data_IF_361945034567
#
_entry.id   IF_361945034567
#
_cell.length_a   1.000
_cell.length_b   1.000
_cell.length_c   1.000
_cell.angle_alpha   90.00
_cell.angle_beta   90.00
_cell.angle_gamma   90.00
#
_symmetry.space_group_name_H-M   'P 1'
#
loop_
_entity.id
_entity.type
_entity.pdbx_description
1 polymer ?
#
# COMPACT_ATOMS: atom_id res chain seq x y z
N UNK A 1 -35.23 25.84 -72.56
CA UNK A 1 -33.92 26.56 -72.17
C UNK A 1 -33.30 25.06 -70.84
N UNK A 2 -32.61 24.61 -70.79
CA UNK A 2 -31.64 23.70 -70.02
C UNK A 2 -30.62 24.58 -69.37
N UNK A 3 -30.75 24.44 -67.77
CA UNK A 3 -29.28 24.39 -67.10
C UNK A 3 -30.28 23.23 -65.86
N UNK A 4 -29.75 22.07 -65.21
CA UNK A 4 -28.17 21.84 -64.91
C UNK A 4 -27.24 22.05 -63.56
N UNK A 5 -27.51 21.51 -62.77
CA UNK A 5 -26.83 21.25 -61.46
C UNK A 5 -26.80 21.77 -60.09
N UNK A 6 -26.74 22.14 -59.01
CA UNK A 6 -25.92 21.27 -58.61
C UNK A 6 -26.63 20.46 -57.08
N UNK A 7 -26.06 18.84 -56.92
CA UNK A 7 -26.46 18.16 -55.61
C UNK A 7 -25.20 18.67 -54.33
N UNK A 8 -26.29 18.90 -53.36
CA UNK A 8 -25.21 19.43 -52.05
C UNK A 8 -25.79 18.60 -50.89
N UNK A 9 -25.14 17.51 -50.33
CA UNK A 9 -25.42 16.63 -49.39
C UNK A 9 -24.82 17.85 -48.35
N UNK A 10 -25.26 17.65 -47.13
CA UNK A 10 -24.65 18.15 -46.14
C UNK A 10 -23.87 17.00 -45.12
N UNK A 11 -22.75 16.76 -45.35
CA UNK A 11 -22.03 16.25 -44.16
C UNK A 11 -21.94 16.36 -42.78
N UNK A 12 -22.63 16.09 -42.33
CA UNK A 12 -22.74 16.38 -40.88
C UNK A 12 -22.20 14.69 -40.18
N UNK A 13 -21.02 15.78 -39.30
CA UNK A 13 -20.41 15.12 -38.94
C UNK A 13 -20.64 14.00 -37.18
N UNK A 14 -20.25 12.70 -37.61
CA UNK A 14 -20.42 11.86 -36.42
C UNK A 14 -19.29 12.51 -35.25
N UNK A 15 -19.32 13.49 -34.24
CA UNK A 15 -19.07 13.34 -33.24
C UNK A 15 -18.55 12.51 -32.02
N UNK A 16 -17.62 11.32 -32.63
CA UNK A 16 -17.49 10.21 -31.92
C UNK A 16 -16.61 11.27 -30.36
N UNK A 17 -17.19 11.49 -29.87
CA UNK A 17 -16.13 11.48 -28.76
C UNK A 17 -15.89 10.62 -28.09
N UNK A 18 -14.46 9.83 -27.92
CA UNK A 18 -13.72 8.80 -27.35
C UNK A 18 -13.73 9.95 -25.72
N UNK A 19 -14.76 9.31 -25.23
CA UNK A 19 -14.19 8.99 -23.22
C UNK A 19 -13.53 8.14 -23.23
N UNK A 20 -12.25 8.08 -23.71
CA UNK A 20 -10.74 7.85 -23.00
C UNK A 20 -11.11 7.52 -21.55
N UNK A 21 -11.65 6.43 -21.06
CA UNK A 21 -11.80 6.35 -19.94
C UNK A 21 -9.42 6.07 -19.63
N UNK A 22 -9.23 7.24 -19.00
CA UNK A 22 -7.80 6.88 -18.44
C UNK A 22 -8.37 5.85 -17.40
N UNK A 23 -7.48 4.62 -17.66
CA UNK A 23 -7.29 3.64 -16.81
C UNK A 23 -6.34 4.16 -15.88
N UNK A 24 -6.51 4.17 -14.64
CA UNK A 24 -5.33 4.39 -13.50
C UNK A 24 -4.22 3.60 -13.49
N UNK A 25 -3.63 3.67 -13.99
CA UNK A 25 -2.01 2.72 -14.04
C UNK A 25 -2.03 2.58 -12.75
N UNK A 26 -2.07 1.26 -11.91
CA UNK A 26 -1.71 1.43 -10.54
C UNK A 26 0.03 2.19 -10.59
N UNK A 27 -0.04 2.51 -9.95
CA UNK A 27 1.15 3.03 -9.68
C UNK A 27 2.48 2.41 -8.57
N UNK A 28 2.67 1.09 -9.53
CA UNK A 28 3.65 0.44 -8.44
C UNK A 28 4.60 0.93 -8.88
N UNK A 29 5.35 1.20 -7.58
CA UNK A 29 6.87 1.26 -7.98
C UNK A 29 7.38 0.21 -7.43
N UNK A 30 8.68 -0.24 -7.72
CA UNK A 30 9.73 -1.49 -7.91
C UNK A 30 10.98 -0.46 -7.33
N UNK A 31 11.37 -0.99 -6.21
CA UNK A 31 13.10 -1.12 -6.00
C UNK A 31 14.04 -2.01 -6.38
N UNK A 32 14.71 -1.69 -6.97
CA UNK A 32 15.79 -2.44 -7.48
C UNK A 32 17.04 -1.77 -7.35
N UNK A 33 18.16 -2.28 -7.33
CA UNK A 33 19.30 -2.09 -6.60
C UNK A 33 19.86 -0.83 -5.95
N UNK A 34 18.66 -0.69 -5.39
CA UNK A 34 18.33 0.54 -4.75
C UNK A 34 18.11 2.18 -5.44
N UNK A 35 17.17 1.96 -6.30
CA UNK A 35 16.65 3.38 -7.38
C UNK A 35 15.25 2.44 -7.59
N UNK A 36 14.46 3.71 -7.11
CA UNK A 36 13.03 3.71 -7.13
C UNK A 36 12.90 3.24 -8.82
N UNK A 37 11.78 2.48 -9.43
CA UNK A 37 11.58 2.40 -10.83
C UNK A 37 10.17 2.58 -10.55
N UNK A 38 9.85 3.88 -11.43
CA UNK A 38 8.06 4.04 -11.46
C UNK A 38 7.62 2.53 -12.69
N UNK A 39 7.03 2.13 -12.21
CA UNK A 39 6.15 0.83 -13.83
C UNK A 39 5.58 2.04 -14.40
N UNK A 40 5.77 2.52 -15.35
CA UNK A 40 5.58 3.89 -16.60
C UNK A 40 5.97 5.47 -16.64
N UNK A 41 6.51 5.65 -15.61
CA UNK A 41 7.88 6.89 -15.41
C UNK A 41 8.92 6.94 -16.26
N UNK A 42 9.58 8.05 -16.43
CA UNK A 42 11.04 7.90 -16.85
C UNK A 42 11.87 7.57 -15.73
N UNK A 43 13.34 7.15 -15.95
CA UNK A 43 14.03 6.40 -14.82
C UNK A 43 14.64 7.44 -14.11
N UNK A 44 14.52 7.17 -12.70
CA UNK A 44 14.88 8.08 -11.98
C UNK A 44 14.21 9.24 -10.88
N UNK A 45 12.91 8.89 -11.00
CA UNK A 45 11.67 9.86 -10.10
C UNK A 45 12.03 9.24 -8.81
N UNK A 46 12.57 8.55 -8.31
CA UNK A 46 13.08 8.32 -6.58
C UNK A 46 14.11 8.05 -6.47
N UNK A 47 15.27 8.66 -5.60
CA UNK A 47 16.46 9.10 -5.43
C UNK A 47 16.25 8.27 -4.39
N UNK A 48 17.64 7.62 -4.08
CA UNK A 48 18.53 7.31 -2.75
C UNK A 48 17.61 7.87 -1.51
N UNK A 49 16.83 6.81 -1.31
CA UNK A 49 16.02 7.16 0.08
C UNK A 49 14.57 7.62 0.20
N UNK A 50 13.78 7.28 -1.39
CA UNK A 50 12.31 7.37 -1.61
C UNK A 50 11.47 6.73 -0.54
N UNK A 51 10.56 6.73 -0.33
CA UNK A 51 9.38 5.91 0.12
C UNK A 51 9.38 3.97 -0.42
N UNK A 52 10.01 3.82 -1.69
CA UNK A 52 10.07 2.32 -2.34
C UNK A 52 10.94 2.08 -1.86
N UNK A 53 12.23 2.28 -1.65
CA UNK A 53 13.23 1.94 -1.08
C UNK A 53 14.50 2.61 -0.03
N UNK A 54 13.36 1.57 1.24
CA UNK A 54 13.70 2.37 2.49
C UNK A 54 14.95 1.97 2.84
N UNK A 55 15.87 2.46 3.76
CA UNK A 55 17.47 2.59 4.67
C UNK A 55 16.70 1.37 5.62
N UNK A 56 17.96 1.04 5.98
CA UNK A 56 17.78 -0.51 7.27
C UNK A 56 18.98 -0.58 7.57
N UNK A 57 20.24 0.08 7.11
CA UNK A 57 21.53 0.02 7.59
C UNK A 57 21.69 0.24 8.93
N UNK A 58 22.40 -0.39 10.25
CA UNK A 58 22.10 -0.55 11.19
C UNK A 58 23.12 0.97 11.55
N UNK A 59 23.76 1.59 10.79
CA UNK A 59 25.02 3.01 10.95
C UNK A 59 23.94 3.84 10.90
N UNK A 60 23.03 3.95 10.58
CA UNK A 60 21.56 5.22 10.03
C UNK A 60 20.82 4.67 11.04
N UNK A 61 20.79 3.91 12.34
CA UNK A 61 20.11 4.07 13.44
C UNK A 61 20.83 4.20 14.32
N UNK A 62 20.13 4.76 15.80
CA UNK A 62 20.26 4.60 16.85
C UNK A 62 19.52 4.42 17.97
N UNK A 63 19.61 3.82 19.20
CA UNK A 63 18.53 3.08 20.39
C UNK A 63 18.03 2.36 19.61
N UNK A 64 19.03 1.48 19.13
CA UNK A 64 17.80 0.24 18.70
C UNK A 64 17.51 -0.50 19.91
N UNK A 65 16.30 -0.91 20.03
CA UNK A 65 15.58 -1.74 21.02
C UNK A 65 14.67 -2.83 20.23
N UNK A 66 15.04 -3.93 21.02
CA UNK A 66 13.73 -5.10 20.66
C UNK A 66 12.53 -4.45 20.37
N UNK A 67 11.26 -5.00 19.76
CA UNK A 67 9.71 -4.78 19.69
C UNK A 67 9.54 -5.55 21.24
N UNK A 68 8.87 -5.21 21.95
CA UNK A 68 8.45 -5.83 23.42
C UNK A 68 6.74 -6.23 22.82
N UNK A 69 6.14 -7.28 23.73
CA UNK A 69 5.20 -8.14 23.31
C UNK A 69 4.65 -7.99 22.17
N UNK A 70 4.78 -8.19 20.83
CA UNK A 70 4.43 -7.93 19.62
C UNK A 70 3.50 -8.63 19.38
N UNK A 71 3.27 -9.67 19.81
CA UNK A 71 2.29 -10.74 19.64
C UNK A 71 1.07 -9.91 20.16
N UNK A 72 1.06 -9.77 21.18
CA UNK A 72 -0.15 -9.26 21.90
C UNK A 72 -0.56 -7.79 21.69
N UNK A 73 0.58 -7.27 20.62
CA UNK A 73 0.27 -5.98 20.21
C UNK A 73 -0.42 -5.96 19.09
N UNK A 74 -0.10 -7.09 18.25
CA UNK A 74 -0.82 -7.13 16.81
C UNK A 74 -1.83 -7.67 17.26
N UNK A 75 -2.50 -8.48 17.75
CA UNK A 75 -4.05 -9.19 18.76
C UNK A 75 -4.52 -7.82 19.11
N UNK A 76 -3.94 -6.62 19.43
CA UNK A 76 -4.57 -5.02 19.61
C UNK A 76 -5.93 -4.78 18.27
N UNK A 77 -4.99 -5.01 17.39
CA UNK A 77 -5.46 -5.04 15.87
C UNK A 77 -6.59 -5.53 15.09
N UNK A 78 -6.98 -4.72 14.50
CA UNK A 78 -8.33 -5.63 13.80
C UNK A 78 -8.30 -5.39 12.48
N UNK A 79 -8.18 -6.57 11.63
CA UNK A 79 -8.41 -6.75 10.06
C UNK A 79 -9.74 -6.67 10.20
N UNK A 80 -10.18 -5.80 9.37
CA UNK A 80 -11.77 -5.53 8.82
C UNK A 80 -11.80 -5.55 7.33
N UNK A 81 -13.18 -5.88 7.08
CA UNK A 81 -13.69 -5.67 5.67
C UNK A 81 -14.09 -4.33 5.70
N UNK A 82 -14.40 -3.34 4.45
CA UNK A 82 -15.11 -2.01 4.72
C UNK A 82 -15.57 -1.95 3.28
N UNK A 83 -16.28 -0.88 2.87
CA UNK A 83 -16.70 -0.19 1.31
C UNK A 83 -16.59 1.41 2.03
N UNK A 84 -15.49 1.74 0.68
CA UNK A 84 -14.59 3.12 0.62
C UNK A 84 -16.18 3.99 0.43
N UNK A 85 -16.41 4.94 1.21
CA UNK A 85 -17.61 5.73 1.47
C UNK A 85 -17.71 6.39 -0.60
N UNK A 86 -16.33 6.59 -0.85
CA UNK A 86 -16.30 7.20 -2.33
C UNK A 86 -17.17 6.79 -3.29
N UNK A 87 -17.55 5.41 -3.13
CA UNK A 87 -17.62 4.39 -4.31
C UNK A 87 -18.20 3.13 -4.14
N UNK A 88 -18.47 3.28 -2.97
CA UNK A 88 -18.95 1.44 -2.34
C UNK A 88 -18.13 0.68 -2.46
N UNK A 89 -16.78 0.37 -3.04
CA UNK A 89 -15.91 -0.66 -3.49
C UNK A 89 -15.51 -1.29 -2.11
N UNK A 90 -15.84 -2.74 -2.21
CA UNK A 90 -15.20 -3.28 -0.86
C UNK A 90 -13.58 -3.05 -1.00
N UNK A 91 -13.06 -3.32 0.10
CA UNK A 91 -11.88 -3.75 0.33
C UNK A 91 -11.77 -4.44 1.85
N UNK A 92 -10.30 -4.50 2.45
CA UNK A 92 -9.88 -4.95 3.67
C UNK A 92 -8.79 -4.58 3.81
N UNK A 93 -8.44 -4.28 5.14
CA UNK A 93 -7.35 -3.58 5.88
C UNK A 93 -7.38 -3.57 7.23
N UNK A 94 -7.08 -2.46 8.02
CA UNK A 94 -6.97 -1.92 9.40
C UNK A 94 -7.68 -0.30 9.43
N UNK A 95 -8.07 -0.18 10.75
CA UNK A 95 -8.62 0.94 11.21
C UNK A 95 -7.25 1.83 11.61
N UNK A 96 -6.92 2.96 10.68
CA UNK A 96 -6.05 3.63 10.88
C UNK A 96 -5.69 4.22 12.38
N UNK A 97 -6.84 4.48 13.66
CA UNK A 97 -6.87 5.09 14.74
C UNK A 97 -6.33 3.84 15.73
N UNK A 98 -6.67 2.54 15.31
CA UNK A 98 -6.95 1.18 15.91
C UNK A 98 -4.88 0.81 15.71
N UNK A 99 -4.34 1.61 14.61
CA UNK A 99 -3.12 1.15 14.77
C UNK A 99 -2.49 2.13 15.37
N UNK A 100 -2.76 3.60 15.68
CA UNK A 100 -2.24 4.46 16.08
C UNK A 100 -2.19 4.58 17.69
N UNK A 101 -2.90 3.52 18.23
CA UNK A 101 -3.08 3.27 19.29
C UNK A 101 -2.04 2.20 19.68
N UNK A 102 -1.28 1.65 19.32
CA UNK A 102 -0.16 0.40 19.17
C UNK A 102 1.06 0.83 19.01
N UNK A 103 1.20 0.89 17.57
CA UNK A 103 2.01 1.53 16.87
C UNK A 103 1.66 3.22 16.26
N UNK A 104 1.68 3.73 17.08
CA UNK A 104 1.86 5.40 16.29
C UNK A 104 2.46 5.49 15.23
N UNK A 105 4.01 5.22 15.61
CA UNK A 105 4.79 5.81 14.42
C UNK A 105 4.56 5.08 13.49
N UNK A 106 3.68 4.31 12.76
CA UNK A 106 3.29 3.54 11.65
C UNK A 106 2.25 4.42 11.39
N UNK A 107 1.61 6.05 11.72
CA UNK A 107 0.76 6.38 10.99
C UNK A 107 0.96 7.51 11.16
N UNK A 108 0.40 8.10 9.95
CA UNK A 108 0.74 9.88 9.65
C UNK A 108 -0.53 10.55 9.47
N UNK A 109 -0.54 11.43 9.51
CA UNK A 109 -2.04 12.27 9.14
C UNK A 109 -1.48 13.11 8.41
N UNK A 110 -2.85 13.07 7.66
CA UNK A 110 -2.80 14.11 6.01
C UNK A 110 -3.98 15.25 6.18
N UNK A 111 -4.06 16.10 6.51
CA UNK A 111 -5.21 17.16 6.99
C UNK A 111 -6.26 16.61 7.76
N UNK A 112 -7.37 15.90 7.73
CA UNK A 112 -8.05 15.45 9.04
C UNK A 112 -8.59 14.32 8.88
N UNK A 113 -7.35 13.54 7.87
CA UNK A 113 -7.06 11.98 7.35
C UNK A 113 -5.89 11.47 8.57
N UNK A 114 -6.14 9.64 8.17
CA UNK A 114 -4.42 9.14 8.84
C UNK A 114 -4.52 8.11 7.96
N UNK A 115 -3.20 8.14 7.75
CA UNK A 115 -2.85 6.97 6.77
C UNK A 115 -1.89 5.94 7.88
N UNK A 116 -1.96 4.84 7.18
CA UNK A 116 -1.16 3.64 7.82
C UNK A 116 0.16 3.07 7.01
N UNK A 117 1.53 3.20 7.49
CA UNK A 117 2.56 2.75 6.77
C UNK A 117 2.60 1.32 6.64
N UNK A 118 1.59 0.21 6.01
CA UNK A 118 1.57 -0.70 6.03
C UNK A 118 2.77 -1.75 5.76
N UNK A 119 3.78 -1.13 5.39
CA UNK A 119 5.24 -1.86 5.15
C UNK A 119 5.59 -2.06 6.43
N UNK A 120 5.57 -1.42 6.85
CA UNK A 120 6.11 -1.25 8.47
C UNK A 120 5.75 -2.25 9.52
N UNK A 121 5.11 -2.64 9.08
CA UNK A 121 4.32 -3.99 10.38
C UNK A 121 4.67 -4.62 9.48
N UNK A 122 6.17 -5.09 9.22
CA UNK A 122 6.79 -6.46 9.04
C UNK A 122 7.40 -6.76 9.80
N UNK A 123 8.01 -5.56 10.69
CA UNK A 123 8.91 -5.44 12.06
C UNK A 123 8.18 -6.30 13.25
N UNK A 124 6.74 -6.11 13.52
CA UNK A 124 6.28 -6.61 14.80
C UNK A 124 5.62 -7.92 14.49
N UNK A 125 5.48 -8.37 13.32
CA UNK A 125 5.18 -9.84 12.20
C UNK A 125 5.46 -10.73 12.48
N UNK A 126 7.15 -9.88 12.53
CA UNK A 126 8.96 -11.32 12.55
C UNK A 126 8.91 -11.30 13.59
N UNK A 127 8.91 -10.26 14.56
CA UNK A 127 9.08 -10.88 15.92
C UNK A 127 7.50 -11.49 16.62
N UNK A 128 6.49 -11.42 16.65
CA UNK A 128 5.70 -12.21 16.55
C UNK A 128 5.81 -13.79 16.15
N UNK A 129 6.27 -13.72 15.03
CA UNK A 129 6.61 -15.45 14.47
C UNK A 129 7.50 -15.80 15.49
N UNK A 130 8.40 -15.32 15.27
CA UNK A 130 9.51 -15.64 16.83
C UNK A 130 9.25 -15.50 18.08
N UNK A 131 8.24 -15.11 18.33
CA UNK A 131 7.38 -15.29 20.13
C UNK A 131 6.62 -16.54 19.83
N UNK A 132 5.62 -16.60 18.44
CA UNK A 132 4.98 -17.89 18.60
C UNK A 132 6.03 -19.32 18.65
N UNK A 133 6.91 -18.99 17.79
CA UNK A 133 7.78 -20.53 17.47
C UNK A 133 8.21 -20.56 18.58
N UNK A 134 8.36 -19.96 19.64
CA UNK A 134 9.49 -20.02 20.68
C UNK A 134 8.57 -20.71 22.06
N UNK A 135 6.96 -20.08 21.89
CA UNK A 135 5.87 -20.97 22.42
C UNK A 135 5.45 -22.36 22.00
N UNK A 136 5.77 -23.07 20.83
CA UNK A 136 5.45 -24.00 19.86
C UNK A 136 6.24 -24.55 20.75
N UNK A 137 7.39 -24.70 20.82
CA UNK A 137 8.82 -25.20 20.97
C UNK A 137 8.91 -25.39 22.54
N UNK A 138 8.19 -24.70 23.17
CA UNK A 138 7.98 -25.04 24.84
C UNK A 138 6.87 -25.56 24.65
N UNK A 139 5.91 -25.96 24.29
CA UNK A 139 4.83 -26.93 24.08
C UNK A 139 5.10 -27.96 23.51
N UNK A 140 5.99 -28.49 22.90
CA UNK A 140 5.87 -29.71 21.93
C UNK A 140 7.02 -30.45 22.77
N UNK A 141 8.29 -29.86 23.26
CA UNK A 141 8.72 -30.18 24.74
C UNK A 141 8.24 -30.91 25.68
N UNK A 142 7.36 -30.03 26.01
CA UNK A 142 6.20 -30.34 27.03
C UNK A 142 5.63 -31.42 27.28
N UNK A 143 5.40 -31.85 25.70
CA UNK A 143 4.18 -32.97 25.43
C UNK A 143 4.65 -34.03 25.55
N UNK A 144 6.51 -34.37 24.55
CA UNK A 144 7.81 -35.28 24.59
C UNK A 144 7.67 -35.99 26.06
N UNK A 145 7.84 -34.91 26.92
CA UNK A 145 8.14 -35.46 28.45
C UNK A 145 7.31 -36.02 29.33
N UNK A 146 5.92 -36.04 28.70
CA UNK A 146 4.74 -37.03 29.25
C UNK A 146 4.63 -38.35 28.65
#
# INVERSE_FOLDING_TARGET
MRTALTLLTPLLAFLITPTANAESSVQQQICHNGVCYDVGGPPGSGGIGGDCCPFSDERLKQNVQRLENPTENLLKLRGVTFNWKQNDQADVGLIAQDVQKVYPQLVRTEGDHLQVDYQKLVAPLIESVRELNARVQTLETALANK
#
